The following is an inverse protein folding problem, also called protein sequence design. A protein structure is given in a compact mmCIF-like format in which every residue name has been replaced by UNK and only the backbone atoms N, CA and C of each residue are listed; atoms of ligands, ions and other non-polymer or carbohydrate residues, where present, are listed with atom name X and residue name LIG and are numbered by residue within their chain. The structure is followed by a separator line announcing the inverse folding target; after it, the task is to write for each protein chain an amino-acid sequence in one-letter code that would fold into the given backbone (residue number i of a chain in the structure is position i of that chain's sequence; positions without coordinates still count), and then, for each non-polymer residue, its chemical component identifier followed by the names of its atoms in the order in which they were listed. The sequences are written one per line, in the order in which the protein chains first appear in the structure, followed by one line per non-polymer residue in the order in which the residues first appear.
data_IF_565630913524
#
_entry.id   IF_565630913524
#
_cell.length_a   1.000
_cell.length_b   1.000
_cell.length_c   1.000
_cell.angle_alpha   90.00
_cell.angle_beta   90.00
_cell.angle_gamma   90.00
#
_symmetry.space_group_name_H-M   'P 1'
#
loop_
_entity.id
_entity.type
_entity.pdbx_description
1 polymer ?
#
# COMPACT_ATOMS: atom_id res chain seq x y z
N UNK A 1 39.54 25.23 -2.47
CA UNK A 1 38.70 24.43 -1.79
C UNK A 1 37.16 25.38 -2.22
N UNK A 2 36.32 24.77 -2.73
CA UNK A 2 35.82 23.20 -2.31
C UNK A 2 35.20 22.37 -3.56
N UNK A 3 35.32 21.18 -3.48
CA UNK A 3 35.08 20.18 -4.47
C UNK A 3 33.70 19.66 -4.30
N UNK A 4 32.72 19.25 -4.74
CA UNK A 4 31.47 18.70 -4.62
C UNK A 4 30.95 18.42 -6.39
N UNK A 5 31.00 17.47 -6.91
CA UNK A 5 30.43 16.75 -7.56
C UNK A 5 29.45 16.08 -6.66
N UNK A 6 28.22 16.13 -7.52
CA UNK A 6 27.58 15.21 -7.88
C UNK A 6 25.83 14.77 -8.38
N UNK A 7 25.73 14.79 -9.26
CA UNK A 7 23.97 14.03 -9.93
C UNK A 7 22.82 14.55 -9.48
N UNK A 8 22.19 14.76 -10.15
CA UNK A 8 21.25 15.06 -9.99
C UNK A 8 20.32 15.01 -11.47
N UNK A 9 21.02 14.33 -12.48
CA UNK A 9 20.37 13.98 -13.79
C UNK A 9 18.85 13.60 -13.76
N UNK A 10 17.89 14.56 -13.61
CA UNK A 10 16.37 14.20 -13.89
C UNK A 10 16.57 12.73 -15.52
N UNK A 11 16.04 11.60 -14.54
CA UNK A 11 16.30 10.48 -15.39
C UNK A 11 14.63 11.08 -16.59
N UNK A 12 15.01 11.24 -17.49
CA UNK A 12 14.02 11.54 -18.49
C UNK A 12 12.81 10.67 -18.53
N UNK A 13 11.47 10.48 -17.88
CA UNK A 13 10.40 9.81 -17.80
C UNK A 13 10.51 9.24 -19.16
N UNK A 14 11.18 7.79 -19.34
CA UNK A 14 10.86 7.64 -20.58
C UNK A 14 8.86 7.62 -21.22
N UNK A 15 8.90 7.87 -22.44
CA UNK A 15 7.79 8.15 -23.05
C UNK A 15 6.59 7.21 -22.03
N UNK A 16 6.72 5.83 -21.94
CA UNK A 16 6.14 4.45 -21.70
C UNK A 16 5.81 4.57 -20.04
N UNK A 17 6.75 5.02 -19.36
CA UNK A 17 6.91 5.28 -17.87
C UNK A 17 5.37 6.18 -17.59
N UNK A 18 4.26 5.51 -17.36
CA UNK A 18 3.43 6.26 -16.45
C UNK A 18 3.20 6.52 -15.17
N UNK A 19 2.93 7.36 -14.79
CA UNK A 19 3.28 8.08 -12.84
C UNK A 19 1.56 8.23 -12.68
N UNK A 20 0.73 8.01 -12.15
CA UNK A 20 -0.47 8.69 -11.83
C UNK A 20 -0.74 8.46 -10.06
N UNK A 21 -1.62 9.75 -9.51
CA UNK A 21 -2.08 9.56 -8.15
C UNK A 21 -3.29 9.15 -8.64
N UNK A 22 -3.79 8.33 -7.41
CA UNK A 22 -5.20 7.84 -7.74
C UNK A 22 -5.86 7.95 -6.97
N UNK A 23 -6.64 8.92 -6.74
CA UNK A 23 -8.06 9.41 -5.33
C UNK A 23 -8.87 8.38 -5.47
N UNK A 24 -8.76 8.01 -4.18
CA UNK A 24 -9.71 6.63 -3.89
C UNK A 24 -11.02 7.19 -3.01
N UNK A 25 -12.50 7.15 -4.08
CA UNK A 25 -13.32 7.29 -3.19
C UNK A 25 -14.37 7.18 -2.07
N UNK A 26 -14.23 7.74 -1.27
CA UNK A 26 -14.49 6.97 0.24
C UNK A 26 -15.81 6.67 0.32
N UNK A 27 -16.11 5.63 1.14
CA UNK A 27 -17.75 4.86 1.20
C UNK A 27 -17.76 4.23 2.69
N UNK A 28 -19.22 4.83 2.99
CA UNK A 28 -19.29 3.94 4.39
C UNK A 28 -19.57 2.56 4.45
N UNK A 29 -19.07 1.80 4.33
CA UNK A 29 -19.39 0.27 4.76
C UNK A 29 -20.19 0.15 6.03
N UNK A 30 -21.54 -0.42 5.55
CA UNK A 30 -22.85 -0.43 7.04
C UNK A 30 -21.94 -1.40 8.31
N UNK A 31 -20.85 -2.45 7.62
CA UNK A 31 -20.44 -3.00 8.51
C UNK A 31 -18.89 -3.15 9.03
N UNK A 32 -18.43 -1.62 8.84
CA UNK A 32 -16.75 -1.85 9.18
C UNK A 32 -17.46 -0.30 9.89
N UNK A 33 -16.99 -0.03 11.17
CA UNK A 33 -17.08 1.06 11.63
C UNK A 33 -15.61 1.85 10.92
N UNK A 34 -15.52 1.89 10.14
CA UNK A 34 -14.29 3.04 9.68
C UNK A 34 -14.89 3.19 7.91
N UNK A 35 -14.46 4.22 7.65
CA UNK A 35 -15.05 4.75 6.43
C UNK A 35 -13.74 4.02 5.53
N UNK A 36 -14.36 3.25 4.21
CA UNK A 36 -14.19 2.24 3.19
C UNK A 36 -13.38 3.01 1.84
N UNK A 37 -13.05 2.58 0.84
CA UNK A 37 -12.59 2.70 -0.72
C UNK A 37 -14.02 2.08 -1.54
N UNK A 38 -14.60 2.47 -2.32
CA UNK A 38 -15.17 2.19 -3.21
C UNK A 38 -14.36 2.89 -4.57
N UNK A 39 -13.29 1.19 -5.12
CA UNK A 39 -12.98 1.02 -6.28
C UNK A 39 -13.94 0.74 -7.44
N UNK A 40 -15.12 -0.50 -7.00
CA UNK A 40 -15.77 -0.19 -7.90
C UNK A 40 -17.31 0.81 -8.49
N UNK A 41 -16.84 1.34 -7.61
CA UNK A 41 -17.31 2.74 -8.17
C UNK A 41 -16.84 3.71 -9.01
N UNK A 42 -15.21 3.04 -9.29
CA UNK A 42 -14.35 4.05 -10.09
C UNK A 42 -13.63 3.10 -11.43
N UNK A 43 -14.73 3.00 -12.03
CA UNK A 43 -14.34 1.78 -13.33
C UNK A 43 -12.52 1.82 -13.78
N UNK A 44 -12.46 3.55 -13.96
CA UNK A 44 -10.97 3.73 -15.15
C UNK A 44 -9.55 3.50 -13.45
N UNK A 45 -10.06 4.09 -12.31
CA UNK A 45 -8.95 4.03 -11.30
C UNK A 45 -8.73 2.43 -10.87
N UNK A 46 -9.67 1.60 -10.89
CA UNK A 46 -9.58 0.12 -11.07
C UNK A 46 -8.61 -0.44 -11.78
N UNK A 47 -9.32 0.05 -13.18
CA UNK A 47 -8.09 -0.46 -14.64
C UNK A 47 -6.97 0.22 -14.18
N UNK A 48 -6.46 1.29 -14.01
CA UNK A 48 -5.13 1.82 -13.87
C UNK A 48 -4.19 0.93 -12.77
N UNK A 49 -4.72 0.71 -11.67
CA UNK A 49 -4.42 -0.05 -10.44
C UNK A 49 -4.14 -1.75 -10.90
N UNK A 50 -4.83 -2.22 -11.57
CA UNK A 50 -4.88 -3.88 -12.58
C UNK A 50 -3.30 -3.44 -13.43
N UNK A 51 -3.24 -2.13 -13.86
CA UNK A 51 -2.16 -2.09 -15.08
C UNK A 51 -0.76 -1.78 -14.38
N UNK A 52 -0.99 -1.03 -12.64
CA UNK A 52 0.54 -0.45 -12.30
C UNK A 52 1.32 -1.54 -11.71
N UNK A 53 2.76 -1.29 -12.58
CA UNK A 53 3.85 -2.03 -11.74
C UNK A 53 4.49 -1.63 -10.44
N UNK A 54 4.51 -0.44 -10.15
CA UNK A 54 4.78 0.18 -8.98
C UNK A 54 3.67 1.09 -8.38
N UNK A 55 3.21 0.59 -7.10
CA UNK A 55 1.97 1.60 -6.70
C UNK A 55 2.52 2.18 -5.15
N UNK A 56 2.73 3.33 -4.96
CA UNK A 56 2.67 3.73 -3.72
C UNK A 56 1.53 3.52 -2.92
N UNK A 57 1.55 3.49 -1.42
CA UNK A 57 0.16 3.51 -0.47
C UNK A 57 0.87 4.45 0.85
N UNK A 58 0.33 5.69 0.38
CA UNK A 58 0.47 6.69 1.23
C UNK A 58 -0.64 7.45 1.35
N UNK A 59 -1.64 6.89 2.67
CA UNK A 59 -2.70 7.24 2.83
C UNK A 59 -2.82 8.57 4.17
N UNK A 60 -3.89 9.12 4.00
CA UNK A 60 -3.47 9.66 5.46
C UNK A 60 -3.89 9.08 6.72
N UNK A 61 -3.17 10.16 7.74
CA UNK A 61 -2.70 9.58 9.13
C UNK A 61 -3.41 8.62 9.58
N UNK A 62 -4.53 7.97 9.68
CA UNK A 62 -5.27 7.14 9.84
C UNK A 62 -5.17 5.66 9.39
N UNK A 63 -4.53 5.26 10.41
CA UNK A 63 -3.66 3.55 9.86
C UNK A 63 -4.88 2.63 9.27
N UNK A 64 -6.46 2.59 9.72
CA UNK A 64 -7.44 2.25 8.97
C UNK A 64 -7.53 2.20 7.74
N UNK A 65 -7.57 3.31 7.16
CA UNK A 65 -7.73 3.76 5.65
C UNK A 65 -6.31 3.54 4.82
N UNK A 66 -4.99 3.52 5.48
CA UNK A 66 -4.33 3.11 5.16
C UNK A 66 -4.14 1.26 4.82
N UNK A 67 -4.49 0.81 5.91
CA UNK A 67 -4.53 -0.76 5.68
C UNK A 67 -5.39 -1.27 4.77
N UNK A 68 -6.83 -0.16 4.63
CA UNK A 68 -7.70 -0.69 3.85
C UNK A 68 -7.14 -0.14 1.94
N UNK A 69 -6.50 0.93 1.82
CA UNK A 69 -5.87 1.17 0.62
C UNK A 69 -4.65 0.12 0.36
N UNK A 70 -4.05 -0.34 1.47
CA UNK A 70 -3.01 -1.19 0.98
C UNK A 70 -3.30 -2.67 0.53
N UNK A 71 -4.31 -3.52 1.48
CA UNK A 71 -5.27 -4.36 0.78
C UNK A 71 -5.62 -4.59 -0.07
N UNK A 72 -6.52 -3.34 -1.07
CA UNK A 72 -7.20 -2.82 -1.99
C UNK A 72 -6.23 -3.16 -3.27
N UNK A 73 -4.84 -2.30 -3.11
CA UNK A 73 -3.77 -2.27 -3.64
C UNK A 73 -3.31 -3.42 -4.00
N UNK A 74 -3.04 -4.67 -2.90
CA UNK A 74 -2.05 -5.95 -2.62
C UNK A 74 -3.68 -6.94 -3.74
N UNK A 75 -4.77 -6.65 -3.42
CA UNK A 75 -6.29 -7.31 -4.29
C UNK A 75 -5.55 -7.49 -5.66
N UNK A 76 -5.95 -6.01 -6.11
CA UNK A 76 -6.08 -5.47 -7.50
C UNK A 76 -4.70 -5.28 -8.57
N UNK A 77 -3.74 -5.18 -8.05
CA UNK A 77 -2.42 -5.13 -8.71
C UNK A 77 -2.19 -6.31 -9.81
N UNK A 78 -1.38 -6.43 -10.77
CA UNK A 78 -0.97 -7.08 -10.98
C UNK A 78 0.17 -7.94 -10.76
N UNK A 79 0.42 -9.05 -11.45
CA UNK A 79 1.18 -10.10 -11.07
C UNK A 79 2.99 -9.05 -11.38
N UNK A 80 3.95 -9.75 -10.44
CA UNK A 80 5.25 -8.65 -10.98
C UNK A 80 5.22 -7.52 -10.32
N UNK A 81 3.60 -6.73 -9.54
CA UNK A 81 3.42 -5.37 -9.26
C UNK A 81 4.77 -4.93 -7.70
N UNK A 82 5.08 -4.28 -7.35
CA UNK A 82 6.10 -3.86 -6.29
C UNK A 82 4.90 -2.67 -5.85
N UNK A 83 4.37 -2.92 -4.50
CA UNK A 83 3.80 -1.57 -3.84
C UNK A 83 4.35 -1.70 -2.45
N UNK A 84 4.87 -0.20 -2.79
CA UNK A 84 5.25 0.78 -1.22
C UNK A 84 4.06 0.91 -0.82
N UNK A 85 4.30 0.97 0.15
CA UNK A 85 3.85 1.29 2.02
C UNK A 85 4.53 2.04 3.15
N UNK A 86 4.40 2.99 2.99
CA UNK A 86 4.43 4.09 3.96
C UNK A 86 4.22 4.26 5.04
N UNK A 87 4.94 4.87 6.07
CA UNK A 87 4.57 5.12 7.39
C UNK A 87 4.89 4.05 8.17
N UNK A 88 5.59 2.98 7.93
CA UNK A 88 5.89 1.89 8.86
C UNK A 88 6.44 1.89 10.81
N UNK A 89 6.91 3.30 10.67
CA UNK A 89 7.45 4.23 11.84
C UNK A 89 6.03 3.65 12.89
N UNK A 90 4.63 3.83 12.73
CA UNK A 90 3.25 3.80 12.93
C UNK A 90 3.61 2.42 13.26
N UNK A 91 2.94 1.81 14.72
CA UNK A 91 3.03 0.78 15.12
C UNK A 91 1.82 -0.28 15.04
N UNK A 92 0.87 0.66 14.40
CA UNK A 92 -0.80 -0.09 13.76
C UNK A 92 -0.25 -1.04 12.30
N UNK A 93 0.52 0.76 11.37
CA UNK A 93 0.75 -0.25 9.92
C UNK A 93 1.96 -1.46 10.02
N UNK A 94 2.95 -1.18 10.62
CA UNK A 94 3.73 -2.00 10.37
C UNK A 94 3.23 -3.85 11.27
N UNK A 95 2.61 -3.50 12.22
CA UNK A 95 1.50 -5.09 12.47
C UNK A 95 1.02 -5.27 11.44
N UNK A 96 0.32 -4.87 11.21
CA UNK A 96 -0.77 -5.17 9.98
C UNK A 96 0.06 -5.39 8.59
N UNK A 97 0.91 -4.78 8.04
CA UNK A 97 1.60 -5.16 6.66
C UNK A 97 2.76 -6.44 7.00
N UNK A 98 3.24 -6.66 8.53
CA UNK A 98 3.96 -7.97 8.78
C UNK A 98 2.90 -8.80 9.02
N UNK A 99 1.66 -8.66 9.33
CA UNK A 99 0.52 -9.94 9.37
C UNK A 99 0.00 -10.70 8.49
N UNK A 100 -0.18 -9.62 7.25
CA UNK A 100 -0.74 -9.73 6.26
C UNK A 100 0.32 -10.43 4.87
N UNK A 101 1.38 -10.01 4.82
CA UNK A 101 2.81 -10.79 4.65
C UNK A 101 2.80 -11.80 5.18
N UNK A 102 2.92 -12.48 6.38
CA UNK A 102 2.55 -13.40 7.11
C UNK A 102 1.50 -14.83 6.47
N UNK A 103 0.29 -14.28 6.75
CA UNK A 103 -0.71 -14.46 5.91
C UNK A 103 -0.80 -15.32 4.88
N UNK A 104 -0.15 -14.15 3.67
CA UNK A 104 -0.01 -14.58 2.53
C UNK A 104 1.19 -15.19 1.75
N UNK A 105 2.07 -15.36 2.42
CA UNK A 105 3.72 -15.45 2.04
C UNK A 105 4.06 -16.16 0.81
N UNK A 106 2.62 -17.11 0.65
CA UNK A 106 2.51 -17.77 -0.68
C UNK A 106 2.78 -17.20 -2.01
N UNK A 107 1.91 -15.79 -2.06
CA UNK A 107 1.40 -14.79 -2.75
C UNK A 107 2.14 -13.92 -2.85
N UNK A 108 3.06 -13.07 -1.67
CA UNK A 108 3.56 -11.96 -1.76
C UNK A 108 4.79 -12.65 -1.01
N UNK A 109 6.29 -11.58 -1.53
CA UNK A 109 7.43 -11.56 -0.60
C UNK A 109 7.16 -10.19 -0.06
N UNK A 110 7.68 -9.86 1.15
CA UNK A 110 7.97 -8.95 2.27
C UNK A 110 8.94 -8.26 2.53
N UNK A 111 9.48 -7.11 2.39
CA UNK A 111 10.94 -6.92 2.92
C UNK A 111 10.38 -5.37 4.02
N UNK A 112 11.07 -5.16 4.94
CA UNK A 112 11.60 -3.51 5.11
C UNK A 112 12.30 -2.92 4.65
N UNK A 113 12.68 -1.58 3.84
CA UNK A 113 13.18 -1.17 3.85
C UNK A 113 13.59 0.15 4.33
N UNK A 114 14.99 1.15 4.56
CA UNK A 114 14.83 1.99 5.10
C UNK A 114 16.03 2.82 4.66
N UNK A 115 15.22 4.03 4.08
CA UNK A 115 15.48 5.24 3.42
C UNK A 115 14.81 6.36 3.62
N UNK A 116 15.80 7.04 4.61
CA UNK A 116 15.37 8.33 5.53
C UNK A 116 14.24 7.92 6.73
N UNK A 117 13.46 7.02 6.28
CA UNK A 117 11.92 6.58 6.74
C UNK A 117 11.96 5.46 6.63
N UNK A 118 11.11 4.51 7.39
CA UNK A 118 10.85 3.00 7.42
C UNK A 118 9.59 2.43 5.88
N UNK A 119 9.97 1.83 5.37
CA UNK A 119 9.10 1.25 4.15
C UNK A 119 8.97 -0.14 4.37
N UNK A 120 7.61 -0.40 3.30
CA UNK A 120 6.94 -1.61 3.61
C UNK A 120 6.73 -2.21 1.80
N UNK A 121 7.89 -3.09 1.24
CA UNK A 121 7.70 -3.40 0.09
C UNK A 121 6.80 -5.14 -0.05
N UNK A 122 6.25 -5.05 -1.13
CA UNK A 122 5.08 -6.04 -0.94
C UNK A 122 5.80 -6.58 -3.11
N UNK A 123 5.65 -7.57 -3.15
CA UNK A 123 6.12 -8.10 -4.23
C UNK A 123 4.90 -8.60 -4.76
N UNK A 124 4.18 -8.25 -5.58
CA UNK A 124 3.03 -10.11 -6.06
C UNK A 124 3.82 -10.71 -7.18
N UNK A 125 3.63 -11.77 -6.15
CA UNK A 125 4.15 -12.99 -7.08
C UNK A 125 2.81 -13.84 -7.62
N UNK A 126 1.81 -13.75 -6.94
CA UNK A 126 0.92 -15.24 -7.11
C UNK A 126 -0.75 -14.05 -7.40
N UNK A 127 -1.91 -14.61 -8.42
CA UNK A 127 -3.45 -14.23 -8.39
C UNK A 127 -4.04 -15.07 -7.21
N UNK A 128 -4.88 -14.33 -6.74
CA UNK A 128 -5.91 -15.19 -6.10
C UNK A 128 -6.56 -14.30 -4.82
N UNK A 129 -7.80 -14.88 -3.53
CA UNK A 129 -8.18 -14.05 -2.78
C UNK A 129 -6.59 -14.14 -1.86
N UNK A 130 -6.90 -12.60 -1.03
CA UNK A 130 -6.08 -12.17 -0.21
C UNK A 130 -6.66 -12.59 1.18
N UNK A 131 -6.37 -13.41 2.14
CA UNK A 131 -6.38 -13.52 3.80
C UNK A 131 -6.09 -12.37 4.32
N UNK A 132 -7.26 -12.01 5.37
CA UNK A 132 -6.76 -10.88 6.08
C UNK A 132 -8.24 -11.26 7.30
N UNK A 133 -7.11 -11.96 8.43
CA UNK A 133 -8.09 -12.13 9.35
C UNK A 133 -7.17 -11.28 10.92
N UNK A 134 -7.94 -9.94 10.81
CA UNK A 134 -7.57 -9.43 12.21
C UNK A 134 -7.55 -10.33 13.75
N UNK A 135 -7.29 -10.09 14.75
CA UNK A 135 -6.86 -10.40 15.88
C UNK A 135 -8.23 -9.55 16.23
N UNK A 136 -8.61 -9.62 17.52
CA UNK A 136 -10.06 -8.53 18.13
C UNK A 136 -9.60 -7.84 18.55
N UNK A 137 -8.04 -7.82 18.83
CA UNK A 137 -7.53 -6.88 19.79
C UNK A 137 -6.98 -5.82 18.62
N UNK A 138 -6.59 -6.25 17.36
CA UNK A 138 -6.38 -5.29 16.42
C UNK A 138 -7.60 -4.25 15.86
N UNK A 139 -9.31 -5.44 15.78
CA UNK A 139 -10.30 -4.97 16.02
C UNK A 139 -10.80 -3.54 16.80
N UNK A 140 -10.50 -3.98 17.68
CA UNK A 140 -11.33 -3.43 18.83
C UNK A 140 -10.36 -2.08 19.97
N UNK A 141 -8.93 -2.80 20.01
CA UNK A 141 -7.94 -1.97 20.83
C UNK A 141 -7.03 -1.04 20.16
N UNK A 142 -6.65 -1.47 19.07
CA UNK A 142 -5.20 -0.20 18.33
C UNK A 142 -5.54 0.97 18.26
N UNK A 143 -6.70 1.18 17.54
CA UNK A 143 -7.72 2.25 16.79
C UNK A 143 -7.63 3.53 17.65
N UNK A 144 -8.25 2.59 19.21
CA UNK A 144 -8.38 3.70 19.96
C UNK A 144 -7.18 4.29 21.08
N UNK A 145 -6.48 3.52 20.54
CA UNK A 145 -4.57 4.21 21.54
C UNK A 145 -3.90 4.97 20.97
N UNK A 146 -4.16 5.36 19.65
CA UNK A 146 -3.31 6.75 19.33
C UNK A 146 -3.39 7.87 19.99
#
# INVERSE_FOLDING_TARGET
MNRTEQSNGSVTKRAADYSAVIPLQRCWNRLRLIESFDLEAAPETLDRLKRARLILVDSPPNPAKREDALFLALRHAPIGAVIVLDDLAVRATARFAHRLARQNAKRFRFWVLNIDHTLGIFLKLRPGRIESRPSLVEFVGTWLRT
#
